data_IF_662714527365
#
_entry.id   IF_662714527365
#
_cell.length_a   1.000
_cell.length_b   1.000
_cell.length_c   1.000
_cell.angle_alpha   90.00
_cell.angle_beta   90.00
_cell.angle_gamma   90.00
#
_symmetry.space_group_name_H-M   'P 1'
#
loop_
_entity.id
_entity.type
_entity.pdbx_description
1 polymer ?
#
# COMPACT_ATOMS: atom_id res chain seq x y z
N UNK A 1 -14.25 15.85 -31.54
CA UNK A 1 -12.80 16.14 -31.47
C UNK A 1 -12.23 15.79 -32.51
N UNK A 2 -11.28 16.74 -33.00
CA UNK A 2 -9.86 16.28 -34.49
C UNK A 2 -8.68 15.65 -33.49
N UNK A 3 -8.19 14.85 -34.41
CA UNK A 3 -7.27 14.32 -34.54
C UNK A 3 -5.83 14.59 -33.37
N UNK A 4 -5.66 15.68 -33.63
CA UNK A 4 -5.01 16.74 -32.92
C UNK A 4 -5.41 17.18 -31.80
N UNK A 5 -6.23 17.51 -31.69
CA UNK A 5 -6.71 17.80 -29.98
C UNK A 5 -6.53 16.51 -29.13
N UNK A 6 -6.81 15.44 -29.67
CA UNK A 6 -6.78 13.85 -28.63
C UNK A 6 -5.26 13.73 -28.46
N UNK A 7 -4.61 13.88 -29.80
CA UNK A 7 -2.94 13.74 -29.37
C UNK A 7 -2.42 14.91 -28.07
N UNK A 8 -2.89 15.83 -28.16
CA UNK A 8 -2.65 16.54 -27.18
C UNK A 8 -3.04 16.62 -25.83
N UNK A 9 -4.04 16.45 -25.65
CA UNK A 9 -4.65 15.67 -24.39
C UNK A 9 -3.62 14.44 -23.94
N UNK A 10 -3.80 13.35 -24.77
CA UNK A 10 -2.96 12.13 -24.91
C UNK A 10 -1.52 12.74 -24.30
N UNK A 11 -0.60 13.35 -24.42
CA UNK A 11 0.00 13.60 -24.32
C UNK A 11 0.71 14.37 -22.84
N UNK A 12 -0.63 14.84 -22.61
CA UNK A 12 -0.68 15.63 -21.06
C UNK A 12 -1.35 14.09 -20.22
N UNK A 13 -2.00 13.61 -20.99
CA UNK A 13 -2.02 12.25 -19.97
C UNK A 13 -0.86 11.43 -19.92
N UNK A 14 0.31 11.15 -20.66
CA UNK A 14 1.81 10.91 -20.55
C UNK A 14 2.17 11.21 -19.59
N UNK A 15 2.85 13.00 -19.69
CA UNK A 15 3.38 14.02 -18.54
C UNK A 15 2.76 13.62 -17.48
N UNK A 16 1.40 13.51 -17.14
CA UNK A 16 0.72 12.77 -15.49
C UNK A 16 1.16 11.70 -15.04
N UNK A 17 0.78 10.71 -15.78
CA UNK A 17 1.49 9.20 -15.94
C UNK A 17 2.77 9.25 -15.41
N UNK A 18 4.00 9.74 -15.88
CA UNK A 18 5.38 9.57 -15.72
C UNK A 18 5.41 9.96 -13.85
N UNK A 19 4.74 10.87 -13.46
CA UNK A 19 4.95 11.29 -12.20
C UNK A 19 4.08 10.42 -11.31
N UNK A 20 2.87 9.40 -11.84
CA UNK A 20 2.20 8.69 -10.83
C UNK A 20 2.63 7.45 -10.57
N UNK A 21 2.95 7.38 -8.89
CA UNK A 21 3.32 5.77 -8.42
C UNK A 21 1.53 4.77 -8.24
N UNK A 22 1.30 4.77 -9.20
CA UNK A 22 -0.05 4.24 -8.66
C UNK A 22 -0.17 2.90 -8.91
N UNK A 23 -1.16 1.96 -8.15
CA UNK A 23 -1.61 0.45 -8.96
C UNK A 23 -2.16 0.82 -9.98
N UNK A 24 -1.89 -0.23 -11.36
CA UNK A 24 -2.55 0.15 -12.59
C UNK A 24 -3.95 0.46 -12.83
N UNK A 25 -4.81 -0.53 -11.92
CA UNK A 25 -6.42 -0.13 -11.51
C UNK A 25 -6.84 1.05 -11.21
N UNK A 26 -6.19 1.36 -10.37
CA UNK A 26 -6.37 3.32 -9.92
C UNK A 26 -5.75 4.63 -11.02
N UNK A 27 -4.31 3.41 -11.27
CA UNK A 27 -3.70 4.75 -12.28
C UNK A 27 -4.96 4.77 -13.33
N UNK A 28 -5.40 3.59 -13.90
CA UNK A 28 -6.41 3.43 -15.12
C UNK A 28 -7.68 4.27 -14.39
N UNK A 29 -8.30 4.19 -13.98
CA UNK A 29 -9.65 4.96 -13.91
C UNK A 29 -9.16 6.50 -13.47
N UNK A 30 -8.18 6.84 -12.81
CA UNK A 30 -7.58 8.55 -12.50
C UNK A 30 -7.48 9.31 -14.03
N UNK A 31 -6.63 8.02 -14.72
CA UNK A 31 -6.58 8.78 -16.32
C UNK A 31 -7.78 9.16 -17.03
N UNK A 32 -8.43 8.41 -17.07
CA UNK A 32 -10.00 8.22 -17.82
C UNK A 32 -10.40 9.35 -17.10
N UNK A 33 -11.14 9.43 -15.63
CA UNK A 33 -11.55 10.69 -15.14
C UNK A 33 -10.98 11.94 -15.25
N UNK A 34 -9.75 11.90 -15.40
CA UNK A 34 -8.71 13.18 -15.90
C UNK A 34 -9.01 13.06 -17.26
N UNK A 35 -9.20 12.45 -17.85
CA UNK A 35 -9.32 12.57 -19.42
C UNK A 35 -10.86 13.30 -19.84
N UNK A 36 -11.77 12.60 -18.80
CA UNK A 36 -13.09 13.30 -19.48
C UNK A 36 -12.93 15.01 -19.10
N UNK A 37 -12.59 15.19 -17.91
CA UNK A 37 -12.62 16.53 -17.29
C UNK A 37 -11.83 17.30 -18.03
N UNK A 38 -10.93 16.81 -18.96
CA UNK A 38 -9.91 17.64 -19.65
C UNK A 38 -11.24 17.91 -21.09
N UNK A 39 -11.76 16.82 -21.72
CA UNK A 39 -12.27 17.38 -22.86
C UNK A 39 -13.52 17.47 -22.76
N UNK A 40 -14.07 18.09 -21.33
CA UNK A 40 -15.03 18.91 -20.59
C UNK A 40 -14.70 20.14 -20.96
N UNK A 41 -13.80 20.51 -20.19
CA UNK A 41 -12.77 21.86 -20.07
C UNK A 41 -12.88 22.86 -21.60
N UNK A 42 -11.99 21.82 -22.40
CA UNK A 42 -11.81 21.71 -23.22
C UNK A 42 -13.15 22.39 -24.58
N UNK A 43 -14.15 21.20 -24.06
CA UNK A 43 -15.50 21.80 -24.71
C UNK A 43 -16.28 22.94 -24.62
N UNK A 44 -16.23 22.97 -22.90
CA UNK A 44 -16.35 24.39 -22.49
C UNK A 44 -15.61 25.75 -23.13
N UNK A 45 -14.24 25.60 -23.21
CA UNK A 45 -13.90 26.80 -23.48
C UNK A 45 -13.87 27.08 -24.93
N UNK A 46 -14.18 25.94 -26.25
CA UNK A 46 -14.50 26.19 -27.57
C UNK A 46 -15.73 26.78 -27.58
N UNK A 47 -16.77 26.37 -26.21
CA UNK A 47 -18.12 27.28 -26.16
C UNK A 47 -18.06 28.65 -26.54
N UNK A 48 -17.08 28.97 -25.48
CA UNK A 48 -16.73 30.35 -25.12
C UNK A 48 -16.25 31.13 -26.25
N UNK A 49 -16.36 30.52 -27.32
CA UNK A 49 -14.86 31.40 -28.10
C UNK A 49 -13.72 31.44 -29.12
N UNK A 50 -13.46 30.32 -27.72
CA UNK A 50 -11.79 30.18 -28.03
C UNK A 50 -11.67 29.34 -29.03
N UNK A 51 -10.62 29.67 -29.71
CA UNK A 51 -9.76 28.36 -30.89
C UNK A 51 -9.63 27.44 -30.04
N UNK A 52 -9.65 25.98 -30.56
CA UNK A 52 -9.48 24.98 -29.93
C UNK A 52 -8.34 24.57 -29.49
N UNK A 53 -7.09 25.21 -30.34
CA UNK A 53 -5.62 25.16 -29.86
C UNK A 53 -5.36 26.18 -28.86
N UNK A 54 -5.92 27.40 -28.41
CA UNK A 54 -6.30 28.38 -27.97
C UNK A 54 -6.58 27.91 -26.55
N UNK A 55 -7.59 26.94 -26.58
CA UNK A 55 -8.69 26.88 -25.40
C UNK A 55 -7.47 25.22 -24.92
N UNK A 56 -7.24 24.01 -25.46
CA UNK A 56 -6.18 23.49 -25.10
C UNK A 56 -5.53 24.38 -24.06
N UNK A 57 -4.40 24.74 -24.37
CA UNK A 57 -3.66 25.60 -23.55
C UNK A 57 -3.57 26.52 -22.67
N UNK A 58 -4.91 26.80 -22.50
CA UNK A 58 -5.64 27.25 -21.65
C UNK A 58 -5.99 26.90 -20.42
N UNK A 59 -6.62 25.02 -20.81
CA UNK A 59 -7.33 24.47 -20.12
C UNK A 59 -6.15 23.74 -19.49
N UNK A 60 -5.02 23.21 -20.17
CA UNK A 60 -3.39 22.62 -19.67
C UNK A 60 -2.73 23.95 -18.92
N UNK A 61 -2.93 25.09 -19.09
CA UNK A 61 -2.34 25.79 -17.95
C UNK A 61 -3.24 25.74 -16.64
N UNK A 62 -4.59 25.79 -16.52
CA UNK A 62 -5.15 25.82 -15.85
C UNK A 62 -5.64 24.94 -14.84
N UNK A 63 -5.65 23.28 -15.87
CA UNK A 63 -5.49 22.20 -15.11
C UNK A 63 -4.01 21.50 -14.60
N UNK A 64 -2.87 22.47 -14.91
CA UNK A 64 -1.45 22.35 -13.82
C UNK A 64 -1.43 20.65 -13.54
N UNK A 65 -0.57 20.50 -15.02
CA UNK A 65 -0.22 18.86 -14.96
C UNK A 65 0.83 18.97 -13.61
N UNK A 66 1.91 19.76 -13.58
CA UNK A 66 3.12 19.62 -12.65
C UNK A 66 2.74 20.28 -11.07
N UNK A 67 1.67 20.88 -10.92
CA UNK A 67 0.66 21.02 -10.05
C UNK A 67 0.05 20.26 -8.62
N UNK A 68 -0.72 19.67 -9.99
CA UNK A 68 -1.65 18.51 -10.03
C UNK A 68 -0.78 17.08 -9.51
N UNK A 69 0.11 16.67 -10.53
CA UNK A 69 0.81 15.51 -10.19
C UNK A 69 1.23 15.77 -8.97
N UNK A 70 2.09 16.49 -8.67
CA UNK A 70 2.77 17.47 -7.56
C UNK A 70 2.04 16.96 -6.05
N UNK A 71 0.32 17.64 -6.02
CA UNK A 71 -0.47 17.67 -5.24
C UNK A 71 -0.79 16.42 -4.66
N UNK A 72 -1.05 15.36 -5.74
CA UNK A 72 -1.34 14.20 -5.57
C UNK A 72 -0.36 12.97 -5.33
N UNK A 73 0.98 13.22 -5.43
CA UNK A 73 2.03 12.78 -5.27
C UNK A 73 2.19 13.05 -3.32
N UNK A 74 2.62 14.40 -3.22
CA UNK A 74 2.09 14.54 -1.79
C UNK A 74 1.07 14.14 -0.90
N UNK A 75 -0.11 13.83 -1.55
CA UNK A 75 -0.75 12.95 -1.01
C UNK A 75 -1.15 11.38 -0.94
N UNK A 76 0.11 11.12 -1.85
CA UNK A 76 0.01 9.49 -2.24
C UNK A 76 1.37 8.72 -1.70
N UNK A 77 2.24 9.75 -1.08
CA UNK A 77 3.73 9.23 -1.08
C UNK A 77 3.86 8.37 -0.34
N UNK A 78 3.37 8.62 0.99
CA UNK A 78 3.70 7.50 2.28
C UNK A 78 2.92 5.94 2.39
N UNK A 79 2.16 5.36 1.58
CA UNK A 79 1.15 4.32 2.22
C UNK A 79 1.37 3.10 1.29
N UNK A 80 1.96 2.82 0.42
CA UNK A 80 1.76 1.59 -0.36
C UNK A 80 2.90 0.37 -0.24
N UNK A 81 3.89 1.04 -0.54
CA UNK A 81 5.15 0.11 -0.30
C UNK A 81 6.14 0.03 0.94
N UNK A 82 5.79 1.04 1.81
CA UNK A 82 6.50 0.99 3.30
C UNK A 82 5.66 -0.02 3.56
N UNK A 83 4.29 0.53 4.20
CA UNK A 83 3.65 -0.39 4.47
C UNK A 83 3.49 -1.80 4.37
N UNK A 84 2.78 -2.44 3.37
CA UNK A 84 3.61 -3.33 2.13
C UNK A 84 4.72 -4.38 3.23
N UNK A 85 6.11 -3.51 3.17
CA UNK A 85 7.12 -3.99 3.39
C UNK A 85 7.15 -4.12 4.87
N UNK A 86 6.68 -3.08 5.77
CA UNK A 86 6.50 -3.21 7.30
C UNK A 86 5.52 -4.48 7.63
N UNK A 87 4.51 -4.55 6.96
CA UNK A 87 4.25 -6.11 6.69
C UNK A 87 4.32 -7.34 6.62
N UNK A 88 5.38 -7.17 6.07
CA UNK A 88 6.16 -8.13 5.66
C UNK A 88 7.31 -8.76 6.94
N UNK A 89 7.82 -7.70 7.35
CA UNK A 89 9.25 -7.49 8.24
C UNK A 89 8.72 -7.89 9.42
N UNK A 90 7.44 -7.00 9.74
CA UNK A 90 7.20 -7.58 11.61
C UNK A 90 6.85 -9.30 11.71
N UNK A 91 6.10 -10.04 11.13
CA UNK A 91 6.14 -11.07 11.69
C UNK A 91 7.22 -12.34 11.36
N UNK A 92 7.90 -11.97 10.33
CA UNK A 92 9.48 -12.34 10.31
C UNK A 92 10.34 -11.77 11.72
N UNK A 93 10.51 -10.88 11.98
CA UNK A 93 11.05 -10.52 13.28
C UNK A 93 10.49 -10.55 14.77
N UNK A 94 8.75 -10.85 14.95
CA UNK A 94 8.30 -11.32 15.63
C UNK A 94 8.54 -12.90 16.09
N UNK A 95 8.54 -13.43 14.98
CA UNK A 95 9.19 -14.97 14.88
C UNK A 95 10.08 -15.51 15.56
N UNK A 96 11.34 -14.30 14.53
CA UNK A 96 12.71 -15.02 15.39
C UNK A 96 12.81 -14.24 17.01
N UNK A 97 12.23 -13.31 17.54
CA UNK A 97 12.26 -12.84 18.78
C UNK A 97 11.54 -14.40 19.65
N UNK A 98 10.28 -14.32 18.92
CA UNK A 98 9.65 -15.75 19.86
C UNK A 98 10.69 -17.11 19.87
N UNK A 99 10.74 -17.41 18.77
CA UNK A 99 11.67 -18.42 18.62
C UNK A 99 13.08 -18.47 19.29
N UNK A 100 13.72 -17.35 19.37
CA UNK A 100 14.86 -16.85 20.74
C UNK A 100 14.12 -16.85 21.87
N UNK A 101 13.12 -16.92 22.04
CA UNK A 101 12.47 -16.49 23.60
C UNK A 101 12.44 -18.35 23.82
N UNK A 102 11.78 -19.29 22.89
CA UNK A 102 11.77 -20.59 23.39
C UNK A 102 12.69 -21.82 23.55
N UNK A 103 14.06 -21.26 23.00
CA UNK A 103 15.01 -21.42 23.15
C UNK A 103 15.77 -21.35 24.22
N UNK A 104 16.35 -21.88 25.35
CA UNK A 104 17.04 -21.60 26.16
C UNK A 104 18.79 -21.14 25.79
N UNK A 105 19.48 -20.26 26.63
CA UNK A 105 20.11 -19.78 26.04
C UNK A 105 21.49 -20.94 25.30
N UNK A 106 21.26 -22.45 26.53
CA UNK A 106 22.02 -23.96 26.00
C UNK A 106 21.66 -24.53 24.91
N UNK A 107 20.33 -23.95 24.14
CA UNK A 107 19.58 -24.95 22.93
C UNK A 107 18.70 -25.39 22.83
N UNK A 108 18.73 -25.59 24.48
CA UNK A 108 17.34 -26.67 24.57
C UNK A 108 16.06 -26.14 24.82
N UNK A 109 15.30 -26.53 24.33
CA UNK A 109 13.82 -26.27 24.22
C UNK A 109 12.96 -26.36 25.46
N UNK A 110 12.54 -24.78 25.78
CA UNK A 110 12.08 -24.60 27.20
C UNK A 110 10.52 -25.23 27.21
N UNK A 111 10.07 -25.76 28.16
CA UNK A 111 9.06 -26.21 28.45
C UNK A 111 7.79 -25.06 27.88
N UNK A 112 6.83 -25.36 27.88
CA UNK A 112 5.51 -24.49 26.63
C UNK A 112 5.00 -23.77 28.22
N UNK A 113 4.87 -24.92 29.09
CA UNK A 113 4.56 -24.24 30.53
C UNK A 113 5.20 -22.79 31.03
N UNK A 114 6.92 -23.11 30.97
CA UNK A 114 7.42 -21.89 31.56
C UNK A 114 7.61 -20.44 30.31
N UNK A 115 7.77 -21.13 29.23
CA UNK A 115 7.45 -20.22 27.91
C UNK A 115 6.12 -19.00 28.81
N UNK A 116 4.90 -19.62 29.44
CA UNK A 116 3.82 -19.09 29.46
C UNK A 116 4.01 -18.00 30.53
N UNK A 117 4.60 -18.35 31.64
CA UNK A 117 4.86 -17.91 32.87
C UNK A 117 5.91 -16.46 32.60
N UNK A 118 6.64 -16.29 31.49
CA UNK A 118 7.42 -15.15 30.95
C UNK A 118 7.21 -14.05 30.58
N UNK A 119 6.70 -12.72 31.37
CA UNK A 119 6.26 -11.33 31.13
C UNK A 119 6.33 -10.84 29.76
N UNK A 120 7.67 -11.18 29.47
CA UNK A 120 8.37 -10.70 27.79
C UNK A 120 7.84 -11.54 27.03
N UNK A 121 7.01 -12.64 27.17
CA UNK A 121 6.55 -12.93 26.11
C UNK A 121 5.34 -12.68 25.41
N UNK A 122 4.39 -12.21 26.49
CA UNK A 122 3.15 -12.01 26.34
C UNK A 122 3.34 -10.00 26.40
N UNK A 123 4.30 -9.24 26.44
CA UNK A 123 4.32 -7.91 26.24
C UNK A 123 4.83 -8.44 24.46
N UNK A 124 5.70 -9.29 23.90
CA UNK A 124 6.61 -8.92 22.78
C UNK A 124 4.81 -9.60 21.87
N UNK A 125 3.81 -10.32 22.57
CA UNK A 125 3.07 -11.36 22.04
C UNK A 125 1.99 -10.29 21.66
N UNK A 126 2.02 -9.31 22.10
CA UNK A 126 0.61 -8.15 22.48
C UNK A 126 1.31 -7.31 21.64
N UNK A 127 2.56 -6.49 22.07
CA UNK A 127 3.06 -5.93 20.97
C UNK A 127 2.82 -5.96 19.08
N UNK A 128 3.17 -7.14 19.14
CA UNK A 128 3.52 -8.05 18.00
C UNK A 128 1.75 -7.95 17.14
N UNK A 129 0.71 -8.37 18.29
CA UNK A 129 -0.94 -8.11 17.68
C UNK A 129 -0.96 -6.76 17.90
N UNK A 130 -0.87 -5.40 18.34
CA UNK A 130 -1.07 -4.24 18.47
C UNK A 130 -0.58 -3.35 17.30
N UNK A 131 0.55 -3.69 16.73
CA UNK A 131 1.29 -2.93 15.54
C UNK A 131 0.08 -3.07 14.41
N UNK A 132 -0.02 -4.33 13.91
CA UNK A 132 -0.58 -4.18 12.44
C UNK A 132 -2.02 -3.61 12.80
N UNK A 133 -2.85 -3.59 13.73
CA UNK A 133 -4.13 -3.55 14.21
C UNK A 133 -3.75 -1.40 14.17
N UNK A 134 -3.05 -1.17 14.73
CA UNK A 134 -2.98 0.19 14.44
C UNK A 134 -1.92 1.26 13.09
N UNK A 135 -1.42 0.17 12.76
CA UNK A 135 -1.02 0.66 11.20
C UNK A 135 -1.60 1.09 10.00
N UNK A 136 -2.56 -0.70 10.04
CA UNK A 136 -2.69 -0.20 8.28
C UNK A 136 -4.44 -0.20 8.78
N UNK A 137 -4.46 1.03 7.53
CA UNK A 137 -6.05 1.42 7.27
C UNK A 137 -6.56 0.20 6.27
N UNK A 138 -6.01 -0.71 5.96
CA UNK A 138 -6.76 -1.99 5.04
C UNK A 138 -6.54 -2.99 6.48
N UNK A 139 -7.00 -2.99 7.67
CA UNK A 139 -7.39 -4.04 8.53
C UNK A 139 -7.75 -6.12 7.86
N UNK A 140 -8.42 -5.96 6.73
CA UNK A 140 -8.48 -6.83 6.11
C UNK A 140 -7.42 -8.13 5.85
N UNK A 141 -6.56 -7.57 5.01
CA UNK A 141 -5.16 -8.19 4.55
C UNK A 141 -4.38 -8.42 5.73
N UNK A 142 -4.30 -7.56 6.50
CA UNK A 142 -3.68 -7.61 7.83
C UNK A 142 -4.20 -8.20 8.73
N UNK A 143 -5.46 -8.93 8.91
CA UNK A 143 -6.08 -9.71 9.99
C UNK A 143 -5.87 -11.20 9.22
N UNK A 144 -5.74 -11.35 7.44
CA UNK A 144 -5.31 -12.66 6.53
C UNK A 144 -4.37 -13.39 6.86
N UNK A 145 -3.28 -11.90 6.64
CA UNK A 145 -1.87 -12.48 6.87
C UNK A 145 -1.85 -12.38 8.55
N UNK A 146 -1.84 -12.23 9.25
CA UNK A 146 -1.89 -12.16 11.09
C UNK A 146 -2.62 -13.35 11.08
N UNK A 147 -4.03 -13.89 10.47
CA UNK A 147 -4.64 -15.60 11.03
C UNK A 147 -3.76 -16.19 10.10
N UNK A 148 -2.89 -16.35 9.20
CA UNK A 148 -2.29 -17.59 8.87
C UNK A 148 -1.20 -17.68 9.82
N UNK A 149 -0.31 -16.58 10.11
CA UNK A 149 0.53 -16.70 10.92
C UNK A 149 0.40 -16.91 11.88
N UNK A 150 -0.52 -16.74 12.92
CA UNK A 150 -0.81 -17.05 14.30
C UNK A 150 -1.38 -18.65 13.96
N UNK A 151 -2.03 -18.86 13.33
CA UNK A 151 -2.29 -20.48 12.57
C UNK A 151 -0.83 -21.76 12.58
N UNK A 152 0.16 -20.90 11.35
CA UNK A 152 0.97 -21.57 11.66
C UNK A 152 2.47 -21.87 13.48
N UNK A 153 1.82 -20.82 13.57
CA UNK A 153 2.90 -20.59 15.03
C UNK A 153 2.33 -21.65 16.19
N UNK A 154 0.65 -21.51 16.14
CA UNK A 154 0.16 -22.88 17.15
C UNK A 154 0.63 -24.43 16.60
N UNK A 155 0.34 -24.25 14.97
CA UNK A 155 0.93 -25.41 14.71
C UNK A 155 2.02 -25.98 15.03
N UNK A 156 3.07 -24.95 14.82
CA UNK A 156 4.33 -25.67 15.50
C UNK A 156 4.44 -25.75 16.68
N UNK A 157 3.67 -25.01 17.63
CA UNK A 157 4.10 -24.90 19.18
C UNK A 157 3.17 -26.15 20.04
N UNK A 158 2.05 -26.51 19.07
CA UNK A 158 1.09 -27.34 19.54
C UNK A 158 1.26 -28.29 19.00
N UNK A 159 2.79 -29.03 18.22
CA UNK A 159 2.79 -29.86 17.40
C UNK A 159 4.29 -30.20 17.68
N UNK A 160 4.43 -30.82 19.23
CA UNK A 160 5.97 -31.17 19.35
C UNK A 160 6.05 -32.77 19.86
N UNK A 161 5.02 -33.38 18.79
CA UNK A 161 4.48 -35.03 19.05
C UNK A 161 4.65 -35.69 17.82
N UNK A 162 5.32 -35.09 16.77
CA UNK A 162 5.15 -36.29 15.77
C UNK A 162 7.33 -36.13 15.34
N UNK A 163 7.67 -36.56 16.16
CA UNK A 163 9.08 -36.62 15.89
C UNK A 163 9.03 -38.11 17.39
N UNK A 164 8.22 -38.69 17.23
CA UNK A 164 8.63 -40.14 17.83
C UNK A 164 8.42 -41.08 16.82
N UNK A 165 9.62 -41.08 15.17
CA UNK A 165 9.38 -41.90 14.42
C UNK A 165 11.26 -41.66 13.90
#
# INVERSE_FOLDING_TARGET
MNRNNAKTIDRILADIRTELDLSRETETELLDEIRDHLEDAVETAVSQGKDVEAALLDVAKRFGAQDVGRALQEVHAPWESADAIIACIIPVVATLILRWLVFAPDGSAIGWQEILTRPAFWIVALVALLVPVLQFQRWQYALLSWTFFWAITVIFIALPTIQDW
#
